data_IF_610198799283
#
_entry.id   IF_610198799283
#
_cell.length_a   1.000
_cell.length_b   1.000
_cell.length_c   1.000
_cell.angle_alpha   90.00
_cell.angle_beta   90.00
_cell.angle_gamma   90.00
#
_symmetry.space_group_name_H-M   'P 1'
#
loop_
_entity.id
_entity.type
_entity.pdbx_description
1 polymer ?
#
# COMPACT_ATOMS: atom_id res chain seq x y z
N UNK A 1 -11.39 -4.65 14.03
CA UNK A 1 -11.64 -4.19 12.64
C UNK A 1 -11.99 -5.21 11.86
N UNK A 2 -12.52 -5.62 10.98
CA UNK A 2 -12.24 -7.03 9.90
C UNK A 2 -11.20 -6.80 8.95
N UNK A 3 -11.16 -5.61 8.57
CA UNK A 3 -10.89 -5.07 7.08
C UNK A 3 -8.87 -4.83 7.42
N UNK A 4 -8.56 -4.54 6.47
CA UNK A 4 -6.77 -4.89 6.11
C UNK A 4 -6.09 -3.52 7.10
N UNK A 5 -6.87 -2.60 6.67
CA UNK A 5 -5.80 -1.24 7.29
C UNK A 5 -5.48 -1.11 8.77
N UNK A 6 -6.61 -0.96 9.41
CA UNK A 6 -6.22 -1.31 11.08
C UNK A 6 -6.69 -2.70 11.48
N UNK A 7 -7.08 -3.70 10.89
CA UNK A 7 -7.58 -4.63 11.78
C UNK A 7 -7.52 -6.16 11.20
N UNK A 8 -7.96 -7.40 12.03
CA UNK A 8 -7.22 -8.57 12.21
C UNK A 8 -6.58 -8.79 10.65
N UNK A 9 -7.95 -8.78 9.24
CA UNK A 9 -7.67 -9.32 8.22
C UNK A 9 -5.72 -8.69 8.00
N UNK A 10 -5.67 -7.49 8.17
CA UNK A 10 -4.25 -6.64 7.80
C UNK A 10 -2.75 -7.63 8.53
N UNK A 11 -2.98 -8.64 9.67
CA UNK A 11 -2.31 -9.15 10.79
C UNK A 11 -2.44 -10.60 9.68
N UNK A 12 -3.54 -11.19 9.49
CA UNK A 12 -3.79 -12.27 8.61
C UNK A 12 -2.78 -11.77 6.91
N UNK A 13 -2.67 -10.82 6.45
CA UNK A 13 -1.96 -10.52 5.45
C UNK A 13 -0.22 -10.71 5.65
N UNK A 14 -0.43 -10.09 6.63
CA UNK A 14 1.63 -10.25 7.18
C UNK A 14 1.99 -11.21 7.85
N UNK A 15 1.10 -12.26 8.21
CA UNK A 15 1.05 -13.73 8.08
C UNK A 15 1.62 -14.36 7.09
N UNK A 16 0.24 -14.25 6.02
CA UNK A 16 0.57 -14.34 4.82
C UNK A 16 1.64 -14.11 3.91
N UNK A 17 2.34 -13.04 4.14
CA UNK A 17 3.51 -12.38 3.18
C UNK A 17 4.47 -13.00 4.17
N UNK A 18 4.52 -13.37 5.17
CA UNK A 18 5.84 -14.29 5.40
C UNK A 18 5.95 -15.83 5.82
N UNK A 19 4.76 -16.33 5.39
CA UNK A 19 4.64 -17.58 4.81
C UNK A 19 5.10 -17.79 3.35
N UNK A 20 4.58 -16.69 2.65
CA UNK A 20 5.26 -16.38 1.05
C UNK A 20 6.75 -16.31 0.58
N UNK A 21 7.08 -15.70 1.89
CA UNK A 21 9.00 -15.49 2.26
C UNK A 21 9.59 -16.92 2.60
N UNK A 22 8.45 -17.22 3.90
CA UNK A 22 9.24 -19.19 4.28
C UNK A 22 8.09 -19.70 4.20
N UNK A 23 7.17 -21.06 3.90
CA UNK A 23 6.09 -21.58 3.99
C UNK A 23 6.44 -22.39 5.32
N UNK A 24 7.88 -22.86 6.06
CA UNK A 24 8.01 -23.60 7.58
C UNK A 24 8.74 -22.90 8.21
N UNK A 25 7.91 -21.36 7.97
CA UNK A 25 8.37 -20.22 9.70
C UNK A 25 7.80 -20.62 10.42
N UNK A 26 7.60 -20.33 11.43
CA UNK A 26 7.30 -20.55 12.95
C UNK A 26 7.37 -19.45 13.62
N UNK A 27 6.16 -19.20 14.37
CA UNK A 27 6.52 -17.99 15.82
C UNK A 27 6.41 -19.12 16.88
N UNK A 28 6.76 -19.28 18.07
CA UNK A 28 6.79 -20.20 19.34
C UNK A 28 6.41 -21.43 18.99
N UNK A 29 7.22 -22.01 18.02
CA UNK A 29 6.92 -23.39 17.37
C UNK A 29 5.40 -23.19 16.84
N UNK A 30 4.86 -22.42 16.36
CA UNK A 30 3.29 -22.34 16.06
C UNK A 30 3.54 -22.42 14.31
N UNK A 31 3.25 -22.73 12.99
CA UNK A 31 3.51 -22.46 12.30
C UNK A 31 2.81 -21.28 11.43
N UNK A 32 2.78 -20.40 10.79
CA UNK A 32 3.01 -18.83 10.07
C UNK A 32 1.35 -19.19 9.95
N UNK A 33 1.46 -20.21 8.74
CA UNK A 33 0.23 -20.67 8.59
C UNK A 33 -0.77 -20.72 9.21
N UNK A 34 -0.82 -21.14 10.54
CA UNK A 34 -1.77 -21.11 11.68
C UNK A 34 -2.20 -20.06 11.91
N UNK A 35 -1.45 -19.39 12.23
CA UNK A 35 -1.52 -17.81 12.37
C UNK A 35 -2.74 -17.10 11.56
N UNK A 36 -2.05 -17.34 10.19
CA UNK A 36 -2.96 -15.99 9.08
C UNK A 36 -4.25 -16.92 8.83
N UNK A 37 -4.75 -18.29 9.04
CA UNK A 37 -5.82 -18.70 9.16
C UNK A 37 -6.70 -18.46 10.20
N UNK A 38 -5.89 -18.16 11.77
CA UNK A 38 -7.01 -17.64 13.06
C UNK A 38 -7.74 -15.93 12.32
N UNK A 39 -6.16 -16.03 12.04
CA UNK A 39 -6.30 -13.91 11.79
C UNK A 39 -7.43 -14.02 10.79
N UNK A 40 -7.00 -14.19 9.57
CA UNK A 40 -8.44 -14.65 8.15
C UNK A 40 -10.03 -14.76 8.63
N UNK A 41 -9.53 -15.77 9.74
CA UNK A 41 -11.06 -16.79 10.86
C UNK A 41 -12.11 -15.49 11.06
N UNK A 42 -10.98 -14.88 11.96
CA UNK A 42 -11.54 -13.94 12.84
C UNK A 42 -11.70 -12.27 12.28
N UNK A 43 -11.26 -12.33 11.33
CA UNK A 43 -11.86 -10.62 10.20
C UNK A 43 -12.74 -11.37 8.95
N UNK A 44 -13.30 -12.67 9.08
CA UNK A 44 -14.33 -13.16 7.91
C UNK A 44 -15.44 -13.49 9.07
N UNK A 45 -15.38 -14.04 10.64
CA UNK A 45 -16.63 -14.00 11.16
C UNK A 45 -17.03 -12.53 11.72
N UNK A 46 -15.77 -11.34 11.71
CA UNK A 46 -16.50 -10.19 11.57
C UNK A 46 -17.02 -9.64 11.02
N UNK A 47 -17.36 -10.00 9.47
CA UNK A 47 -17.91 -9.05 8.68
C UNK A 47 -19.13 -8.61 8.67
N UNK A 48 -19.76 -7.40 8.37
CA UNK A 48 -20.85 -7.19 8.51
C UNK A 48 -21.77 -7.98 7.83
N UNK A 49 -22.72 -8.41 7.74
CA UNK A 49 -24.05 -9.46 7.33
C UNK A 49 -24.35 -8.81 5.86
N UNK A 50 -24.82 -9.51 5.00
CA UNK A 50 -25.43 -9.22 4.07
C UNK A 50 -26.54 -8.32 4.78
N UNK A 51 -26.96 -6.81 3.86
CA UNK A 51 -28.28 -6.23 4.37
C UNK A 51 -29.57 -7.21 3.87
N UNK A 52 -30.14 -6.88 4.50
CA UNK A 52 -31.42 -7.56 3.83
C UNK A 52 -32.00 -7.07 2.99
N UNK A 53 -32.46 -7.45 1.29
CA UNK A 53 -33.47 -7.46 0.47
C UNK A 53 -33.89 -6.04 0.57
N UNK A 54 -33.38 -4.90 0.43
CA UNK A 54 -34.26 -3.85 0.37
C UNK A 54 -34.57 -3.37 -0.39
N UNK A 55 -35.68 -2.84 -0.95
CA UNK A 55 -35.92 -1.65 -2.37
C UNK A 55 -35.44 -0.74 -2.88
N UNK A 56 -34.95 -0.25 -1.15
CA UNK A 56 -34.29 1.25 -1.14
C UNK A 56 -32.95 1.32 -1.45
N UNK A 57 -32.12 2.39 -2.47
CA UNK A 57 -31.18 3.32 -2.45
C UNK A 57 -30.20 2.48 -1.08
N UNK A 58 -29.09 2.52 -1.06
CA UNK A 58 -28.03 2.50 0.44
C UNK A 58 -27.99 3.90 0.46
N UNK A 59 -28.02 4.39 1.66
CA UNK A 59 -28.24 5.75 1.94
C UNK A 59 -26.25 6.46 2.52
N UNK A 60 -25.70 5.34 2.48
CA UNK A 60 -24.24 5.35 2.87
C UNK A 60 -23.10 5.06 1.60
N UNK A 61 -21.89 5.37 0.80
CA UNK A 61 -21.32 4.89 -0.11
C UNK A 61 -21.10 3.68 -0.02
N UNK A 62 -21.11 2.46 -0.67
CA UNK A 62 -20.90 1.09 -0.90
C UNK A 62 -19.66 1.04 -1.03
N UNK A 63 -18.09 0.62 0.35
CA UNK A 63 -16.55 1.22 0.40
C UNK A 63 -16.71 0.04 -0.23
N UNK A 64 -15.68 -0.25 -1.49
CA UNK A 64 -14.71 -1.63 -2.50
C UNK A 64 -13.86 -1.43 -2.03
N UNK A 65 -12.62 -0.73 -1.52
CA UNK A 65 -11.42 -0.53 -1.29
C UNK A 65 -10.93 -1.85 -0.98
N UNK A 66 -9.38 -2.29 -1.27
CA UNK A 66 -9.22 -3.59 -0.45
C UNK A 66 -8.58 -3.30 1.08
N UNK A 67 -8.00 -1.96 1.17
CA UNK A 67 -7.85 -1.53 2.23
C UNK A 67 -8.86 -1.43 3.67
N UNK A 68 -9.96 -0.93 3.31
CA UNK A 68 -10.94 -0.22 4.31
C UNK A 68 -11.83 -0.82 4.13
N UNK A 69 -12.62 -2.24 3.29
CA UNK A 69 -14.02 -2.39 2.82
C UNK A 69 -13.88 -4.25 3.22
N UNK A 70 -15.27 -4.56 3.39
CA UNK A 70 -15.04 -5.96 3.39
C UNK A 70 -13.96 -6.94 1.85
N UNK A 71 -13.59 -6.15 0.91
CA UNK A 71 -13.18 -7.04 0.09
C UNK A 71 -11.64 -6.95 0.26
N UNK A 72 -11.28 -6.63 0.75
CA UNK A 72 -9.79 -6.71 1.40
C UNK A 72 -9.84 -8.61 2.10
N UNK A 73 -10.65 -8.58 3.38
CA UNK A 73 -10.52 -9.85 3.79
C UNK A 73 -10.78 -10.59 2.97
N UNK A 74 -12.13 -10.66 1.74
CA UNK A 74 -12.38 -11.76 0.94
C UNK A 74 -11.43 -11.90 -0.24
N UNK A 75 -10.69 -11.07 -0.44
CA UNK A 75 -9.73 -11.17 -1.61
C UNK A 75 -8.76 -11.91 -0.65
N UNK A 76 -8.07 -11.79 0.56
CA UNK A 76 -7.11 -12.48 0.88
C UNK A 76 -7.00 -14.19 1.65
N UNK A 77 -8.94 -14.07 1.81
CA UNK A 77 -9.37 -15.57 1.57
C UNK A 77 -9.65 -16.47 0.53
N UNK A 78 -9.76 -15.57 -0.69
CA UNK A 78 -9.73 -16.39 -1.89
C UNK A 78 -7.98 -16.78 -2.02
N UNK A 79 -6.95 -16.08 -1.92
CA UNK A 79 -5.63 -16.04 -1.64
C UNK A 79 -5.40 -17.46 -1.20
N UNK A 80 -5.62 -17.21 0.46
CA UNK A 80 -4.91 -18.16 1.59
C UNK A 80 -5.98 -19.38 0.81
N UNK A 81 -7.09 -19.45 1.03
CA UNK A 81 -7.63 -20.89 0.62
C UNK A 81 -7.29 -21.58 -0.57
N UNK A 82 -6.80 -20.39 -1.60
CA UNK A 82 -5.97 -21.39 -3.07
C UNK A 82 -4.57 -22.02 -2.75
N UNK A 83 -3.90 -20.94 -1.85
CA UNK A 83 -2.21 -21.21 -1.74
C UNK A 83 -1.51 -21.93 -0.33
N UNK A 84 -2.51 -22.03 0.84
CA UNK A 84 -1.99 -22.36 1.67
C UNK A 84 -3.17 -23.33 2.17
N UNK A 85 -4.28 -23.24 2.33
CA UNK A 85 -5.25 -24.61 2.22
C UNK A 85 -5.70 -25.40 1.23
N UNK A 86 -5.10 -25.16 0.17
CA UNK A 86 -5.40 -25.86 -1.25
C UNK A 86 -6.73 -26.27 -1.45
N UNK A 87 -7.61 -25.27 -1.14
CA UNK A 87 -9.58 -25.21 -1.10
C UNK A 87 -9.93 -24.64 -2.19
N UNK A 88 -9.83 -25.28 -3.73
CA UNK A 88 -10.36 -24.26 -4.89
C UNK A 88 -11.58 -24.06 -4.14
N UNK A 89 -13.04 -24.72 -3.81
CA UNK A 89 -13.82 -24.68 -3.49
C UNK A 89 -14.22 -23.29 -2.69
N UNK A 90 -13.66 -22.92 -1.56
CA UNK A 90 -13.81 -21.93 -0.82
C UNK A 90 -13.22 -21.15 -1.33
N UNK A 91 -11.80 -21.04 -2.43
CA UNK A 91 -11.38 -19.92 -2.97
C UNK A 91 -12.63 -19.19 -4.02
N UNK A 92 -12.88 -19.99 -4.87
CA UNK A 92 -13.92 -19.88 -5.85
C UNK A 92 -15.55 -19.01 -4.98
N UNK A 93 -15.72 -19.31 -3.71
CA UNK A 93 -16.43 -18.93 -3.03
C UNK A 93 -16.42 -17.67 -2.51
N UNK A 94 -15.51 -17.16 -1.76
CA UNK A 94 -14.61 -15.93 -1.63
C UNK A 94 -14.80 -15.47 -2.52
N UNK A 95 -14.27 -15.25 -4.01
CA UNK A 95 -14.13 -14.36 -4.87
C UNK A 95 -15.34 -14.34 -5.74
N UNK A 96 -16.61 -15.37 -5.39
CA UNK A 96 -17.69 -15.03 -6.01
C UNK A 96 -18.55 -13.78 -5.00
N UNK A 97 -18.52 -13.83 -3.96
CA UNK A 97 -18.88 -12.78 -2.83
C UNK A 97 -18.18 -11.27 -3.41
N UNK A 98 -16.76 -11.50 -3.80
CA UNK A 98 -16.09 -10.37 -4.29
C UNK A 98 -17.37 -9.53 -4.97
N UNK A 99 -17.24 -10.68 -6.39
CA UNK A 99 -17.93 -10.38 -8.04
C UNK A 99 -19.43 -10.02 -7.93
N UNK A 100 -20.27 -10.78 -6.98
CA UNK A 100 -21.55 -10.41 -7.11
C UNK A 100 -22.13 -9.21 -6.44
N UNK A 101 -21.45 -9.30 -5.06
CA UNK A 101 -21.49 -8.13 -4.23
C UNK A 101 -21.11 -6.76 -4.16
N UNK A 102 -19.66 -6.77 -4.47
CA UNK A 102 -18.78 -5.33 -4.79
C UNK A 102 -19.11 -4.80 -6.24
N UNK A 103 -18.45 -5.98 -6.91
CA UNK A 103 -18.18 -5.12 -8.65
C UNK A 103 -19.27 -4.73 -8.86
N UNK A 104 -20.40 -4.87 -9.01
CA UNK A 104 -21.63 -3.69 -9.06
C UNK A 104 -21.54 -2.65 -9.04
N UNK A 105 -20.82 -2.28 -7.54
CA UNK A 105 -20.81 -0.61 -6.83
C UNK A 105 -19.44 -0.38 -7.39
N UNK A 106 -18.53 -1.14 -7.82
CA UNK A 106 -17.07 -0.37 -8.82
C UNK A 106 -17.30 0.03 -9.59
N UNK A 107 -18.69 -0.49 -10.66
CA UNK A 107 -18.81 -0.16 -11.88
C UNK A 107 -19.90 0.90 -11.92
N UNK A 108 -21.23 0.83 -11.13
CA UNK A 108 -22.23 1.61 -11.84
C UNK A 108 -22.73 3.21 -11.15
N UNK A 109 -21.26 3.21 -10.09
CA UNK A 109 -21.59 4.33 -9.39
C UNK A 109 -20.91 5.77 -10.70
N UNK A 110 -21.67 5.87 -11.29
CA UNK A 110 -21.78 6.92 -12.83
C UNK A 110 -22.75 7.89 -12.37
N UNK A 111 -22.27 9.29 -12.20
CA UNK A 111 -23.32 10.29 -11.96
C UNK A 111 -22.90 11.47 -10.94
N UNK A 112 -23.29 12.53 -10.88
CA UNK A 112 -22.88 13.76 -9.55
C UNK A 112 -23.13 13.48 -8.85
N UNK A 113 -24.11 12.63 -8.65
CA UNK A 113 -24.40 12.07 -6.71
C UNK A 113 -24.02 10.79 -6.66
N UNK A 114 -22.74 10.18 -7.21
CA UNK A 114 -21.61 9.01 -7.46
C UNK A 114 -21.17 9.01 -5.67
N UNK A 115 -21.77 8.00 -4.57
CA UNK A 115 -21.05 7.87 -3.88
C UNK A 115 -19.93 6.99 -3.83
N UNK A 116 -19.45 6.79 -5.04
CA UNK A 116 -18.10 5.92 -5.15
C UNK A 116 -16.63 6.72 -4.95
N UNK A 117 -15.84 6.06 -4.38
CA UNK A 117 -14.51 7.10 -4.12
C UNK A 117 -13.75 5.89 -4.99
N UNK A 118 -12.78 6.92 -5.66
CA UNK A 118 -11.63 6.40 -6.83
C UNK A 118 -10.58 6.05 -6.29
N UNK A 119 -9.82 6.30 -4.44
CA UNK A 119 -9.11 6.33 -4.10
C UNK A 119 -8.82 5.00 -3.21
N UNK A 120 -7.53 4.89 -2.67
CA UNK A 120 -6.61 3.75 -2.45
C UNK A 120 -7.49 2.52 -1.46
N UNK A 121 -8.14 3.50 -0.44
CA UNK A 121 -8.57 2.77 0.92
C UNK A 121 -9.95 2.38 1.00
N UNK A 122 -10.82 3.39 0.26
CA UNK A 122 -12.27 3.14 -0.17
C UNK A 122 -13.07 2.54 -1.20
N UNK A 123 -11.95 3.19 -2.15
CA UNK A 123 -12.61 3.36 -3.71
C UNK A 123 -12.20 2.28 -4.47
N UNK A 124 -12.33 2.78 -6.22
CA UNK A 124 -12.02 1.55 -7.25
C UNK A 124 -10.70 1.60 -7.48
N UNK A 125 -9.37 2.48 -7.06
CA UNK A 125 -8.51 1.78 -7.18
C UNK A 125 -7.89 0.62 -6.11
N UNK A 126 -8.62 0.65 -4.95
CA UNK A 126 -8.22 -0.34 -3.98
C UNK A 126 -8.81 -1.41 -4.28
N UNK A 127 -9.95 -1.32 -5.48
CA UNK A 127 -10.88 -2.30 -5.78
C UNK A 127 -10.04 -2.59 -7.01
N UNK A 128 -9.61 -2.79 -7.82
CA UNK A 128 -8.79 -2.92 -8.13
C UNK A 128 -7.27 -3.97 -8.32
N UNK A 129 -6.86 -2.94 -7.23
CA UNK A 129 -5.50 -4.01 -6.39
C UNK A 129 -5.91 -5.31 -5.85
N UNK A 130 -7.38 -5.45 -5.55
CA UNK A 130 -7.84 -6.54 -5.30
C UNK A 130 -7.81 -7.57 -6.20
N UNK A 131 -8.38 -7.05 -7.50
CA UNK A 131 -8.54 -8.03 -8.39
C UNK A 131 -7.09 -8.48 -8.92
N UNK A 132 -5.94 -7.15 -8.91
CA UNK A 132 -4.60 -7.76 -9.33
C UNK A 132 -4.48 -8.89 -8.54
N UNK A 133 -4.25 -8.80 -7.18
CA UNK A 133 -3.86 -9.54 -6.03
C UNK A 133 -4.39 -11.21 -6.23
N UNK A 134 -5.58 -10.96 -6.71
CA UNK A 134 -6.18 -12.33 -6.99
C UNK A 134 -5.32 -12.98 -8.44
N UNK A 135 -5.64 -12.38 -9.33
CA UNK A 135 -4.60 -12.67 -10.83
C UNK A 135 -3.46 -13.27 -10.60
N UNK A 136 -2.56 -12.01 -9.66
CA UNK A 136 -1.38 -12.18 -9.20
C UNK A 136 -0.65 -13.61 -8.81
N UNK A 137 -1.41 -13.76 -7.60
CA UNK A 137 -1.62 -15.33 -6.61
C UNK A 137 -2.53 -16.66 -7.27
N UNK A 138 -3.12 -16.38 -7.68
CA UNK A 138 -4.05 -17.60 -8.40
C UNK A 138 -3.90 -17.31 -9.69
N UNK A 139 -3.11 -17.13 -10.40
CA UNK A 139 -3.13 -17.02 -11.86
C UNK A 139 -2.68 -18.45 -12.36
N UNK A 140 -3.06 -18.65 -13.66
CA UNK A 140 -3.29 -20.13 -14.30
C UNK A 140 -4.28 -20.80 -13.43
N UNK A 141 -4.79 -20.64 -12.73
CA UNK A 141 -5.89 -21.33 -12.17
C UNK A 141 -7.12 -21.20 -12.03
N UNK A 142 -8.26 -22.23 -12.10
CA UNK A 142 -9.77 -21.73 -12.76
C UNK A 142 -10.23 -20.09 -11.41
N UNK A 143 -9.73 -20.26 -10.58
CA UNK A 143 -10.05 -19.15 -9.75
C UNK A 143 -9.10 -17.71 -10.24
N UNK A 144 -8.05 -17.69 -10.59
CA UNK A 144 -7.76 -16.70 -11.48
C UNK A 144 -8.58 -16.30 -12.47
N UNK A 145 -8.73 -17.46 -13.24
CA UNK A 145 -9.83 -17.03 -15.09
C UNK A 145 -10.89 -16.09 -14.37
N UNK A 146 -11.93 -16.27 -13.11
CA UNK A 146 -12.53 -16.07 -12.92
C UNK A 146 -12.41 -14.39 -12.86
N UNK A 147 -11.23 -14.32 -12.33
CA UNK A 147 -11.33 -12.52 -13.02
C UNK A 147 -10.35 -12.20 -14.24
N UNK A 148 -11.94 -12.16 -15.03
CA UNK A 148 -11.50 -11.38 -16.76
C UNK A 148 -11.49 -10.04 -16.96
N UNK A 149 -10.22 -9.91 -17.82
CA UNK A 149 -10.01 -8.81 -18.06
C UNK A 149 -10.96 -7.75 -18.37
N UNK A 150 -12.24 -8.31 -18.60
CA UNK A 150 -13.60 -7.06 -19.05
C UNK A 150 -13.78 -7.02 -17.65
N UNK A 151 -14.09 -7.58 -16.84
CA UNK A 151 -14.25 -6.79 -15.73
C UNK A 151 -13.31 -5.75 -14.89
N UNK A 152 -11.66 -6.27 -15.09
CA UNK A 152 -10.53 -4.99 -14.88
C UNK A 152 -11.09 -3.94 -15.57
N UNK A 153 -11.58 -3.58 -16.94
CA UNK A 153 -12.02 -2.69 -17.72
C UNK A 153 -12.57 -2.19 -17.31
N UNK A 154 -13.63 -2.95 -17.26
CA UNK A 154 -15.11 -2.16 -16.61
C UNK A 154 -14.58 -1.17 -15.19
N UNK A 155 -14.08 -1.38 -14.18
CA UNK A 155 -13.57 -0.82 -13.08
C UNK A 155 -12.38 0.65 -13.80
N UNK A 156 -11.39 0.11 -14.36
CA UNK A 156 -10.69 0.86 -15.06
C UNK A 156 -11.42 1.99 -15.86
N UNK A 157 -12.27 1.52 -16.51
CA UNK A 157 -12.88 2.92 -17.34
C UNK A 157 -13.71 3.61 -16.53
N UNK A 158 -13.94 3.20 -15.35
CA UNK A 158 -14.95 3.93 -14.37
C UNK A 158 -13.74 4.90 -13.96
N UNK A 159 -12.91 4.45 -13.45
CA UNK A 159 -11.69 5.53 -12.91
C UNK A 159 -11.42 6.59 -13.55
N UNK A 160 -10.69 6.05 -15.22
CA UNK A 160 -10.91 6.87 -16.32
C UNK A 160 -12.09 8.29 -15.81
N UNK A 161 -13.06 7.82 -16.63
CA UNK A 161 -14.13 8.39 -16.63
C UNK A 161 -14.58 9.87 -15.54
N UNK A 162 -15.06 9.27 -14.49
CA UNK A 162 -15.04 9.96 -13.00
C UNK A 162 -13.65 11.14 -13.03
N UNK A 163 -12.09 10.69 -13.65
CA UNK A 163 -11.14 11.66 -13.66
C UNK A 163 -11.41 12.64 -14.36
N UNK A 164 -11.68 12.84 -15.85
CA UNK A 164 -12.11 13.08 -16.97
C UNK A 164 -12.98 14.36 -16.75
N UNK A 165 -14.29 13.72 -16.17
CA UNK A 165 -14.98 14.46 -15.71
C UNK A 165 -15.18 15.59 -14.74
N UNK A 166 -14.20 14.73 -13.52
CA UNK A 166 -14.29 16.11 -12.21
C UNK A 166 -12.63 16.90 -12.80
N UNK A 167 -12.06 16.61 -13.46
CA UNK A 167 -11.14 17.37 -14.09
C UNK A 167 -11.10 18.82 -14.86
N UNK A 168 -12.44 18.65 -15.25
CA UNK A 168 -12.75 19.99 -15.87
C UNK A 168 -13.62 21.02 -14.62
N UNK A 169 -13.95 20.65 -13.62
CA UNK A 169 -14.82 21.13 -12.85
C UNK A 169 -13.37 21.29 -11.84
N UNK A 170 -12.70 20.81 -11.60
CA UNK A 170 -11.47 21.14 -10.63
C UNK A 170 -10.26 22.15 -11.98
N UNK A 171 -10.42 22.59 -13.13
CA UNK A 171 -9.95 23.34 -13.93
C UNK A 171 -10.81 24.76 -13.71
N UNK A 172 -11.94 24.61 -13.49
CA UNK A 172 -13.08 25.87 -13.24
C UNK A 172 -12.61 26.91 -12.11
N UNK A 173 -13.24 25.21 -11.20
CA UNK A 173 -13.21 25.64 -9.34
C UNK A 173 -11.52 26.67 -9.19
N UNK A 174 -10.77 26.08 -9.82
CA UNK A 174 -9.19 26.66 -9.00
C UNK A 174 -8.47 27.33 -10.26
N UNK A 175 -9.17 27.98 -11.13
CA UNK A 175 -8.86 28.64 -12.28
C UNK A 175 -7.90 28.99 -13.19
N UNK A 176 -7.61 27.43 -13.52
CA UNK A 176 -5.83 27.04 -14.02
C UNK A 176 -6.54 27.18 -15.62
N UNK A 177 -5.13 27.26 -15.75
CA UNK A 177 -5.12 27.18 -17.46
C UNK A 177 -5.12 26.11 -18.17
N UNK A 178 -5.38 25.61 -19.63
CA UNK A 178 -5.17 24.47 -19.90
C UNK A 178 -3.87 23.91 -19.70
N UNK A 179 -3.08 24.29 -20.11
CA UNK A 179 -1.58 23.74 -19.92
C UNK A 179 -1.13 23.09 -18.00
N UNK A 180 -1.88 24.12 -18.01
CA UNK A 180 -1.89 24.00 -15.97
C UNK A 180 -2.93 22.98 -15.29
N UNK A 181 -3.47 22.81 -15.98
CA UNK A 181 -4.90 21.96 -15.56
C UNK A 181 -4.25 20.22 -16.03
N UNK A 182 -4.15 19.39 -15.10
CA UNK A 182 -4.08 17.96 -15.94
C UNK A 182 -5.70 17.14 -15.97
N UNK A 183 -5.03 16.13 -16.92
CA UNK A 183 -6.24 15.84 -18.14
C UNK A 183 -7.17 15.18 -16.71
N UNK A 184 -7.06 14.64 -15.75
CA UNK A 184 -7.64 13.67 -14.74
C UNK A 184 -7.43 13.97 -13.76
N UNK A 185 -8.36 14.33 -12.92
CA UNK A 185 -8.47 14.46 -10.89
C UNK A 185 -9.80 13.99 -10.54
N UNK A 186 -9.09 13.79 -8.88
CA UNK A 186 -10.11 13.37 -8.35
C UNK A 186 -10.31 13.90 -7.03
N UNK A 187 -11.97 13.58 -6.38
CA UNK A 187 -12.06 13.85 -5.33
C UNK A 187 -12.66 12.70 -4.16
N UNK A 188 -12.14 13.00 -2.92
CA UNK A 188 -12.79 12.66 -1.99
C UNK A 188 -13.16 13.31 -0.78
N UNK A 189 -13.90 13.06 0.06
CA UNK A 189 -14.63 14.34 0.72
C UNK A 189 -15.07 15.68 0.59
N UNK A 190 -14.77 15.93 -0.44
CA UNK A 190 -15.13 17.19 -1.05
C UNK A 190 -13.51 18.13 -1.31
N UNK A 191 -12.38 17.54 -1.05
CA UNK A 191 -10.94 17.36 -0.57
C UNK A 191 -10.19 16.75 -2.32
N UNK A 192 -9.35 17.66 -2.81
CA UNK A 192 -8.58 16.98 -3.62
C UNK A 192 -7.30 16.46 -3.44
N UNK A 193 -7.31 15.15 -2.60
CA UNK A 193 -6.23 14.88 -2.29
C UNK A 193 -4.93 14.36 -3.20
N UNK A 194 -3.62 14.30 -2.65
CA UNK A 194 -2.34 14.63 -3.79
C UNK A 194 -2.10 13.25 -3.88
N UNK A 195 -1.63 12.63 -2.15
CA UNK A 195 -0.67 11.28 -2.17
C UNK A 195 -1.16 10.16 -2.30
N UNK A 196 -0.58 8.76 -2.23
CA UNK A 196 -1.13 7.32 -2.05
C UNK A 196 -2.26 6.65 -1.63
N UNK A 197 -2.81 7.32 -0.62
CA UNK A 197 -4.02 6.56 0.39
C UNK A 197 -5.32 7.30 -0.56
N UNK A 198 -5.60 8.68 -0.46
CA UNK A 198 -6.63 9.23 -0.66
C UNK A 198 -6.53 10.10 -2.18
N UNK A 199 -5.56 10.19 -2.90
CA UNK A 199 -5.18 11.51 -3.60
C UNK A 199 -4.96 10.26 -5.05
N UNK A 200 -4.28 11.76 -5.46
CA UNK A 200 -4.01 11.24 -7.40
C UNK A 200 -3.08 10.66 -7.13
N UNK A 201 -1.80 10.44 -6.79
CA UNK A 201 -0.85 9.93 -7.27
C UNK A 201 -1.07 8.23 -6.51
N UNK A 202 -1.58 7.69 -5.69
CA UNK A 202 -2.68 6.67 -5.40
C UNK A 202 -3.26 5.95 -6.82
N UNK A 203 -3.94 6.77 -7.02
CA UNK A 203 -5.10 6.54 -7.96
C UNK A 203 -4.33 5.92 -9.79
N UNK A 204 -3.56 7.08 -9.94
CA UNK A 204 -2.75 6.78 -11.16
C UNK A 204 -1.46 5.54 -10.77
N UNK A 205 -1.02 5.25 -9.55
CA UNK A 205 -0.11 4.18 -8.97
C UNK A 205 -0.86 2.70 -9.54
N UNK A 206 -2.05 2.66 -9.08
CA UNK A 206 -2.19 1.22 -9.36
C UNK A 206 -3.06 1.47 -10.93
N UNK A 207 -3.30 2.10 -11.71
CA UNK A 207 -3.85 2.15 -13.29
C UNK A 207 -2.82 2.22 -14.14
N UNK A 208 -1.00 2.57 -13.32
CA UNK A 208 -0.57 2.35 -14.46
C UNK A 208 0.22 0.70 -14.17
N UNK A 209 0.04 -0.02 -13.46
CA UNK A 209 0.18 -1.60 -13.18
C UNK A 209 -0.87 -2.19 -13.89
N UNK A 210 -1.40 -1.89 -14.30
CA UNK A 210 -2.56 -2.80 -15.67
C UNK A 210 -1.84 -2.21 -17.40
N UNK A 211 -1.11 -2.30 -17.34
CA UNK A 211 -0.18 -2.15 -18.84
C UNK A 211 -0.86 -2.02 -19.97
N UNK A 212 -1.85 -2.54 -20.26
CA UNK A 212 -2.35 -2.84 -21.49
C UNK A 212 -3.62 -1.64 -21.48
N UNK A 213 -4.33 -1.61 -20.59
CA UNK A 213 -4.90 -0.82 -20.19
C UNK A 213 -4.59 1.06 -20.63
N UNK A 214 -3.58 1.06 -19.63
CA UNK A 214 -2.75 1.95 -19.29
C UNK A 214 -2.00 2.62 -20.36
N UNK A 215 -1.91 1.82 -21.14
CA UNK A 215 -0.63 2.64 -22.42
C UNK A 215 -1.40 3.74 -23.42
N UNK A 216 -2.55 3.24 -23.74
CA UNK A 216 -3.30 4.14 -24.23
C UNK A 216 -4.01 5.58 -23.59
N UNK A 217 -3.57 5.38 -22.67
CA UNK A 217 -3.90 6.76 -21.36
C UNK A 217 -2.48 7.36 -20.91
N UNK A 218 -1.44 6.81 -21.43
CA UNK A 218 -0.56 6.87 -20.90
C UNK A 218 0.19 8.60 -20.69
N UNK A 219 -0.42 8.88 -21.63
CA UNK A 219 0.10 10.96 -21.68
C UNK A 219 -0.61 11.47 -20.50
N UNK A 220 -1.92 11.09 -20.29
CA UNK A 220 -2.94 11.67 -19.21
C UNK A 220 -2.32 11.09 -17.97
N UNK A 221 -2.36 9.94 -17.60
CA UNK A 221 -1.48 9.32 -16.60
C UNK A 221 -0.08 10.03 -16.25
N UNK A 222 0.62 9.97 -16.98
CA UNK A 222 2.07 11.07 -16.43
C UNK A 222 1.57 12.17 -16.42
N UNK A 223 0.73 13.11 -16.82
CA UNK A 223 0.30 14.49 -16.38
C UNK A 223 0.09 14.55 -15.20
N UNK A 224 -1.33 13.67 -14.80
CA UNK A 224 -1.56 13.65 -13.60
C UNK A 224 -0.02 13.72 -12.37
N UNK A 225 0.81 12.78 -12.58
CA UNK A 225 2.22 12.60 -11.56
C UNK A 225 3.16 13.96 -11.52
N UNK A 226 3.49 14.47 -13.27
CA UNK A 226 3.86 15.68 -13.17
C UNK A 226 3.30 17.33 -12.71
N UNK A 227 1.87 16.73 -13.04
CA UNK A 227 1.34 17.83 -12.02
C UNK A 227 2.07 17.53 -10.34
N UNK A 228 1.86 16.78 -9.84
CA UNK A 228 2.28 16.51 -8.40
C UNK A 228 3.19 16.39 -8.29
N UNK A 229 4.34 16.81 -9.26
CA UNK A 229 5.48 16.71 -9.17
C UNK A 229 6.09 18.61 -8.99
N UNK A 230 5.30 19.20 -10.18
CA UNK A 230 5.18 20.77 -10.21
C UNK A 230 4.69 21.21 -8.75
N UNK A 231 3.75 20.42 -7.75
CA UNK A 231 3.14 21.13 -6.64
C UNK A 231 4.73 20.91 -5.42
N UNK A 232 5.69 20.33 -5.53
CA UNK A 232 6.64 19.67 -4.81
C UNK A 232 7.31 21.10 -3.71
N UNK A 233 6.95 21.37 -2.60
CA UNK A 233 7.69 22.59 -1.58
C UNK A 233 9.39 22.43 -2.53
N UNK A 234 9.47 23.80 -1.49
CA UNK A 234 11.32 24.00 -1.69
C UNK A 234 12.02 22.54 -1.10
N UNK A 235 11.45 22.03 0.22
CA UNK A 235 11.88 20.95 1.16
C UNK A 235 12.05 19.45 0.03
N UNK A 236 11.47 19.39 -0.78
CA UNK A 236 11.09 18.50 -1.69
C UNK A 236 9.91 17.72 -1.31
N UNK A 237 9.37 17.94 -0.18
CA UNK A 237 7.83 17.47 0.26
C UNK A 237 6.68 17.97 -0.94
N UNK A 238 5.60 17.02 -0.73
CA UNK A 238 4.36 17.41 -1.56
C UNK A 238 3.02 17.77 -0.66
N UNK A 239 2.33 18.66 -0.92
CA UNK A 239 1.16 19.06 -0.42
C UNK A 239 0.31 17.85 -0.26
N UNK A 240 -0.20 17.55 0.92
CA UNK A 240 -1.38 16.51 1.06
C UNK A 240 -2.46 16.57 0.24
N UNK A 241 -3.09 18.35 0.03
CA UNK A 241 -4.16 18.12 -1.50
C UNK A 241 -4.00 19.80 -1.64
N UNK A 242 -5.00 19.66 -2.45
CA UNK A 242 -4.78 20.92 -3.05
C UNK A 242 -5.37 22.53 -2.30
N UNK A 243 -5.73 21.94 -1.03
CA UNK A 243 -5.82 22.85 -0.03
C UNK A 243 -5.29 23.24 0.92
N UNK A 244 -3.90 22.52 0.79
CA UNK A 244 -2.85 22.49 1.85
C UNK A 244 -1.35 23.04 1.07
N UNK A 245 -1.44 23.49 -0.02
CA UNK A 245 -0.43 23.82 -0.64
C UNK A 245 0.93 24.99 -0.01
N UNK A 246 0.29 25.47 0.96
CA UNK A 246 0.78 25.92 2.17
C UNK A 246 1.40 25.71 3.25
N UNK A 247 1.52 23.88 3.22
CA UNK A 247 1.41 23.29 4.77
C UNK A 247 2.40 22.03 4.42
N UNK A 248 3.98 22.89 4.42
CA UNK A 248 4.59 21.52 4.53
C UNK A 248 5.27 20.70 6.21
N UNK A 249 4.09 19.71 6.15
CA UNK A 249 4.24 19.34 7.52
C UNK A 249 4.05 17.83 7.49
N UNK A 250 3.62 17.32 6.62
CA UNK A 250 3.27 15.82 6.84
C UNK A 250 4.12 15.34 5.83
N UNK A 251 5.05 14.36 6.20
CA UNK A 251 6.05 13.55 5.60
C UNK A 251 5.80 11.83 5.85
N UNK A 252 4.69 11.66 5.10
CA UNK A 252 3.92 10.60 5.51
C UNK A 252 3.21 9.93 3.96
N UNK A 253 3.25 8.10 4.13
CA UNK A 253 2.74 7.44 3.14
C UNK A 253 1.55 8.12 2.64
N UNK A 254 0.82 7.90 3.57
CA UNK A 254 -0.35 8.81 3.16
C UNK A 254 -0.71 9.82 2.46
N UNK A 255 0.48 10.79 2.42
CA UNK A 255 0.20 12.35 2.71
C UNK A 255 1.47 13.26 2.66
N UNK A 256 2.51 13.52 1.39
CA UNK A 256 3.63 13.94 1.34
C UNK A 256 4.61 13.12 0.36
N UNK A 257 5.92 12.93 0.54
CA UNK A 257 7.00 12.55 -0.01
C UNK A 257 6.84 10.74 -0.15
N UNK A 258 6.23 10.11 1.17
CA UNK A 258 6.75 8.98 1.26
C UNK A 258 5.63 8.08 0.18
N UNK A 259 4.63 8.61 0.42
CA UNK A 259 3.53 8.40 -0.98
C UNK A 259 3.80 8.35 -2.28
N UNK A 260 4.15 9.33 -2.52
CA UNK A 260 4.46 10.24 -4.34
C UNK A 260 6.12 9.04 -4.57
N UNK A 261 6.95 9.14 -3.78
CA UNK A 261 7.88 8.38 -4.26
C UNK A 261 7.87 7.30 -4.95
N UNK A 262 7.03 6.09 -4.54
CA UNK A 262 7.05 5.24 -4.73
C UNK A 262 6.11 5.02 -5.96
N UNK A 263 5.43 5.84 -6.01
CA UNK A 263 4.45 6.44 -7.29
C UNK A 263 5.29 6.92 -8.58
N UNK A 264 6.34 7.64 -8.25
CA UNK A 264 7.05 8.23 -9.34
C UNK A 264 8.68 6.91 -9.79
N UNK A 265 8.76 6.22 -9.18
CA UNK A 265 10.04 5.37 -9.19
C UNK A 265 8.91 4.25 -10.33
N UNK A 266 7.50 3.88 -9.62
CA UNK A 266 6.91 2.43 -10.45
C UNK A 266 6.85 3.10 -11.79
N UNK A 267 6.54 4.68 -12.11
CA UNK A 267 6.27 5.11 -13.09
C UNK A 267 7.29 4.96 -14.23
N UNK A 268 8.55 5.16 -13.80
CA UNK A 268 10.10 4.71 -14.45
C UNK A 268 10.03 3.23 -14.53
N UNK A 269 10.25 2.58 -13.83
CA UNK A 269 10.58 1.36 -13.46
C UNK A 269 9.05 0.56 -14.76
N UNK A 270 7.89 0.80 -15.09
CA UNK A 270 7.12 0.32 -16.24
C UNK A 270 7.66 0.72 -17.30
N UNK A 271 7.70 2.26 -17.48
CA UNK A 271 7.73 2.83 -18.72
C UNK A 271 8.97 3.66 -18.69
N UNK A 272 9.80 2.78 -18.89
CA UNK A 272 11.45 3.48 -18.93
C UNK A 272 11.55 4.66 -20.05
N UNK A 273 11.74 5.77 -19.77
CA UNK A 273 11.92 6.72 -20.86
C UNK A 273 12.28 8.49 -20.54
N UNK A 274 13.19 8.79 -21.41
CA UNK A 274 13.56 10.37 -20.42
C UNK A 274 12.23 11.11 -19.96
N UNK A 275 10.90 10.91 -19.95
CA UNK A 275 10.54 11.68 -19.60
C UNK A 275 9.80 10.65 -17.67
N UNK A 276 9.64 9.96 -17.49
CA UNK A 276 9.32 9.41 -16.92
C UNK A 276 11.15 9.24 -15.39
N UNK A 277 12.25 9.02 -16.58
CA UNK A 277 13.56 9.48 -15.23
C UNK A 277 13.42 10.93 -14.79
N UNK A 278 12.60 11.88 -15.65
CA UNK A 278 12.20 13.03 -14.69
C UNK A 278 11.61 13.03 -13.61
N UNK A 279 10.77 11.90 -13.64
CA UNK A 279 10.11 11.57 -12.21
C UNK A 279 10.71 10.77 -10.98
N UNK A 280 11.53 10.11 -11.35
CA UNK A 280 12.46 9.48 -10.65
C UNK A 280 13.60 10.71 -10.16
N UNK A 281 14.30 11.25 -10.77
CA UNK A 281 14.67 12.45 -10.05
C UNK A 281 13.63 13.22 -9.30
N UNK A 282 12.79 13.71 -9.56
CA UNK A 282 12.02 14.30 -8.64
C UNK A 282 11.83 13.19 -6.95
N UNK A 283 11.60 12.20 -7.68
CA UNK A 283 11.59 11.44 -6.21
C UNK A 283 12.61 11.15 -5.97
N UNK A 284 14.01 10.87 -6.10
CA UNK A 284 15.68 11.13 -5.57
C UNK A 284 15.35 12.53 -4.57
N UNK A 285 14.99 13.50 -5.21
CA UNK A 285 15.14 14.81 -4.13
C UNK A 285 13.99 15.03 -3.41
N UNK A 286 12.92 14.39 -3.51
CA UNK A 286 12.04 13.99 -2.46
C UNK A 286 12.69 13.15 -1.47
N UNK A 287 12.97 12.01 -1.79
CA UNK A 287 13.91 10.84 -0.58
C UNK A 287 14.91 11.87 0.38
N UNK A 288 15.20 12.93 -0.01
CA UNK A 288 16.34 13.69 0.88
C UNK A 288 15.80 14.54 2.36
N UNK A 289 13.91 14.61 1.32
CA UNK A 289 13.42 15.19 2.72
C UNK A 289 12.72 14.02 3.35
N UNK A 290 12.57 12.75 2.63
CA UNK A 290 12.45 11.30 3.87
C UNK A 290 13.24 11.73 5.00
N UNK A 291 14.75 11.52 4.22
CA UNK A 291 16.08 10.89 5.34
C UNK A 291 15.92 12.52 6.32
N UNK A 292 15.68 13.61 5.85
CA UNK A 292 16.12 14.50 6.98
C UNK A 292 14.96 14.79 8.28
N UNK A 293 13.46 14.28 7.32
CA UNK A 293 12.30 14.55 8.19
C UNK A 293 11.44 13.13 8.37
N UNK A 294 11.75 12.35 8.11
CA UNK A 294 11.22 10.97 7.84
C UNK A 294 10.87 9.76 8.71
N UNK A 295 11.80 10.35 10.14
CA UNK A 295 11.71 9.68 11.55
C UNK A 295 11.20 9.94 12.56
N UNK A 296 9.87 9.30 13.06
CA UNK A 296 8.87 9.63 13.23
C UNK A 296 8.36 9.06 14.32
N UNK A 297 7.93 10.14 15.42
CA UNK A 297 7.15 9.82 16.74
C UNK A 297 5.86 9.33 16.51
N UNK A 298 5.00 8.93 15.38
CA UNK A 298 3.26 8.58 15.81
C UNK A 298 3.38 7.17 15.77
N UNK A 299 4.35 6.25 16.55
CA UNK A 299 4.34 5.06 15.84
C UNK A 299 5.05 4.31 14.87
N UNK A 300 5.54 2.97 14.66
CA UNK A 300 6.00 2.25 13.72
C UNK A 300 5.45 1.33 12.25
N UNK A 301 4.17 1.97 12.55
CA UNK A 301 3.41 1.38 11.24
C UNK A 301 3.57 1.98 9.68
N UNK A 302 2.77 1.50 8.86
CA UNK A 302 3.32 1.51 7.32
C UNK A 302 2.63 3.57 6.46
N UNK A 303 1.73 3.53 7.90
CA UNK A 303 0.78 4.77 7.44
C UNK A 303 1.34 6.25 8.41
N UNK A 304 0.23 6.19 9.40
CA UNK A 304 0.33 7.15 10.50
C UNK A 304 -1.36 6.69 11.24
N UNK A 305 -1.18 6.23 12.54
CA UNK A 305 -2.20 6.25 13.63
C UNK A 305 -3.23 7.80 13.56
N UNK A 306 -4.61 7.71 13.20
CA UNK A 306 -5.28 8.91 14.11
C UNK A 306 -5.15 8.94 15.49
N UNK A 307 -5.46 9.89 16.27
CA UNK A 307 -5.56 9.96 17.93
C UNK A 307 -5.07 9.53 18.74
N UNK A 308 -5.07 10.27 20.02
CA UNK A 308 -4.50 9.65 21.23
C UNK A 308 -4.81 9.12 22.26
N UNK A 309 -5.18 8.01 22.17
CA UNK A 309 -6.35 7.05 23.23
C UNK A 309 -5.16 5.79 23.73
N UNK A 310 -4.86 5.86 25.37
CA UNK A 310 -4.58 4.61 25.60
C UNK A 310 -5.27 3.47 25.71
N UNK A 311 -5.00 2.42 25.21
CA UNK A 311 -6.39 1.63 25.34
C UNK A 311 -5.08 0.26 26.17
N UNK A 312 -5.92 -0.32 26.86
CA UNK A 312 -4.86 -1.66 27.93
C UNK A 312 -4.45 -2.68 27.14
N UNK A 313 -3.63 -3.23 27.73
CA UNK A 313 -2.40 -3.99 27.01
C UNK A 313 -2.39 -5.55 27.41
N UNK A 314 -3.90 -5.72 27.97
CA UNK A 314 -3.78 -7.69 28.55
C UNK A 314 -4.28 -8.65 27.57
N UNK A 315 -4.18 -8.64 26.23
CA UNK A 315 -3.84 -9.39 25.86
C UNK A 315 -3.23 -8.91 23.84
N UNK A 316 -2.22 -10.10 23.90
CA UNK A 316 -2.00 -10.41 22.31
C UNK A 316 -0.21 -10.58 22.28
N UNK A 317 0.21 -12.04 22.80
CA UNK A 317 1.23 -12.10 22.40
C UNK A 317 2.07 -12.40 21.03
N UNK A 318 1.23 -12.31 20.03
CA UNK A 318 1.53 -12.60 18.80
C UNK A 318 2.53 -11.41 18.21
N UNK A 319 1.95 -10.49 18.39
CA UNK A 319 2.32 -9.41 17.63
C UNK A 319 4.33 -8.90 18.65
N UNK A 320 3.77 -9.26 19.50
CA UNK A 320 5.08 -8.87 20.65
C UNK A 320 6.37 -10.63 20.23
N UNK A 321 6.04 -11.81 19.93
CA UNK A 321 6.81 -13.00 19.27
C UNK A 321 7.06 -12.81 18.04
N UNK A 322 5.99 -11.47 17.38
CA UNK A 322 6.49 -11.18 15.53
C UNK A 322 7.82 -10.23 16.08
N UNK A 323 8.17 -9.74 17.25
CA UNK A 323 9.56 -9.40 17.20
C UNK A 323 10.31 -9.93 17.62
N UNK A 324 10.27 -11.45 18.01
CA UNK A 324 11.27 -12.80 18.49
C UNK A 324 11.67 -13.14 16.77
N UNK A 325 10.85 -12.40 15.91
CA UNK A 325 11.57 -13.14 15.15
C UNK A 325 12.37 -11.95 13.91
N UNK A 326 12.16 -10.81 14.53
CA UNK A 326 13.15 -9.53 14.57
C UNK A 326 14.44 -9.92 14.39
N UNK A 327 14.99 -10.42 15.90
CA UNK A 327 15.62 -11.00 16.62
C UNK A 327 16.73 -12.35 15.89
N UNK A 328 15.55 -13.00 15.13
CA UNK A 328 16.10 -14.18 13.93
C UNK A 328 16.83 -13.56 12.65
N UNK A 329 16.61 -12.44 12.69
CA UNK A 329 16.62 -11.42 11.37
C UNK A 329 18.19 -10.44 11.66
N UNK A 330 18.90 -10.93 12.81
CA UNK A 330 20.25 -10.19 13.11
C UNK A 330 21.26 -9.41 11.73
N UNK A 331 20.43 -8.79 10.61
CA UNK A 331 21.46 -8.10 9.62
C UNK A 331 22.25 -7.02 10.52
N UNK A 332 23.41 -7.05 10.82
CA UNK A 332 24.46 -5.62 11.32
C UNK A 332 23.81 -4.51 11.04
N UNK A 333 23.24 -3.67 11.84
CA UNK A 333 23.00 -2.69 11.16
C UNK A 333 24.30 -1.47 10.83
N UNK A 334 24.48 -1.15 9.65
CA UNK A 334 25.95 -0.19 9.35
C UNK A 334 25.54 1.06 10.82
N UNK A 335 26.74 1.61 10.97
CA UNK A 335 26.77 2.90 12.37
C UNK A 335 26.42 4.11 10.81
N UNK A 336 25.27 4.39 10.80
CA UNK A 336 24.91 5.47 10.34
C UNK A 336 24.15 6.62 10.78
N UNK A 337 25.14 7.86 11.00
CA UNK A 337 24.50 9.11 11.89
C UNK A 337 22.72 9.40 11.09
N UNK A 338 22.32 9.02 12.50
CA UNK A 338 20.99 9.71 11.47
C UNK A 338 20.82 11.55 12.46
N UNK A 339 20.06 12.16 11.34
CA UNK A 339 20.16 13.60 11.79
C UNK A 339 19.44 13.46 12.74
N UNK A 340 19.39 14.71 13.63
CA UNK A 340 19.32 15.12 15.17
C UNK A 340 17.52 15.71 14.93
N UNK A 341 16.99 15.44 13.63
CA UNK A 341 16.18 16.18 13.94
C UNK A 341 14.64 14.94 13.57
N UNK A 342 13.79 15.07 14.89
CA UNK A 342 12.89 13.71 15.13
C UNK A 342 11.35 14.16 15.09
N UNK A 343 10.42 13.51 14.10
CA UNK A 343 8.87 13.76 14.09
C UNK A 343 8.07 13.07 13.47
N UNK A 344 6.35 12.45 13.59
CA UNK A 344 5.79 11.35 13.75
C UNK A 344 5.20 10.12 12.48
N UNK A 345 5.53 8.91 11.90
CA UNK A 345 5.53 7.99 11.66
C UNK A 345 6.08 6.96 10.71
N UNK A 346 7.22 5.75 11.42
CA UNK A 346 9.06 5.39 10.73
C UNK A 346 8.50 4.51 9.82
N UNK A 347 8.27 3.53 9.47
CA UNK A 347 8.06 2.19 8.71
C UNK A 347 7.77 2.50 7.31
N UNK A 348 6.11 3.01 7.30
CA UNK A 348 6.25 3.25 5.88
C UNK A 348 7.13 4.15 4.83
N UNK A 349 7.91 5.30 5.81
CA UNK A 349 8.89 5.76 5.30
C UNK A 349 9.97 5.31 4.43
N UNK A 350 10.12 4.28 5.17
CA UNK A 350 11.40 3.59 4.80
C UNK A 350 11.02 2.97 2.92
N UNK A 351 10.28 2.41 2.94
CA UNK A 351 9.80 2.07 1.63
C UNK A 351 10.01 3.02 0.45
N UNK A 352 9.71 4.63 0.36
CA UNK A 352 10.53 5.21 -0.32
C UNK A 352 11.92 5.02 -0.57
N UNK A 353 13.00 4.85 0.66
CA UNK A 353 14.10 4.09 0.12
C UNK A 353 14.53 2.78 -1.13
N UNK A 354 13.47 2.00 -0.77
CA UNK A 354 13.06 0.57 -0.73
C UNK A 354 12.74 0.76 -2.26
N UNK A 355 12.06 1.29 -2.80
CA UNK A 355 11.17 1.56 -3.78
C UNK A 355 12.29 2.12 -4.51
N UNK A 356 13.25 3.59 -4.09
CA UNK A 356 14.35 3.65 -5.25
C UNK A 356 15.47 2.93 -5.30
N UNK A 357 16.35 1.82 -3.92
CA UNK A 357 16.71 0.77 -4.41
C UNK A 357 16.41 0.19 -5.17
N UNK A 358 15.08 -0.13 -5.70
CA UNK A 358 14.71 -1.54 -6.60
C UNK A 358 14.92 -0.61 -8.52
N UNK A 359 14.42 0.42 -8.22
CA UNK A 359 14.68 1.13 -9.47
C UNK A 359 16.15 1.51 -9.70
N UNK A 360 17.11 1.89 -9.21
CA UNK A 360 18.35 1.90 -9.16
C UNK A 360 19.17 0.65 -9.96
N UNK A 361 18.16 -0.24 -8.96
CA UNK A 361 18.81 -1.75 -9.29
C UNK A 361 18.66 -2.39 -10.82
N UNK A 362 17.20 -2.05 -10.87
CA UNK A 362 16.48 -2.04 -12.35
C UNK A 362 17.25 -1.28 -13.52
N UNK A 363 17.64 -0.07 -13.14
CA UNK A 363 18.00 0.93 -14.42
C UNK A 363 19.98 1.60 -13.88
N UNK A 364 20.84 0.49 -13.76
CA UNK A 364 22.19 1.03 -13.17
C UNK A 364 22.76 2.56 -13.89
N UNK A 365 22.22 2.56 -14.89
CA UNK A 365 22.53 4.12 -15.46
C UNK A 365 22.65 5.00 -14.62
N UNK A 366 21.14 4.70 -13.64
CA UNK A 366 20.49 6.25 -13.19
C UNK A 366 22.37 6.91 -11.98
N UNK A 367 22.33 8.16 -11.93
CA UNK A 367 23.66 8.39 -10.81
C UNK A 367 23.48 8.08 -9.49
N UNK A 368 22.71 7.18 -9.13
CA UNK A 368 22.57 7.28 -7.16
C UNK A 368 23.09 5.87 -6.90
N UNK A 369 23.63 5.88 -5.92
CA UNK A 369 24.01 4.89 -4.81
C UNK A 369 22.93 3.61 -4.62
N UNK A 370 22.72 2.98 -5.38
CA UNK A 370 22.16 1.82 -4.49
C UNK A 370 22.11 1.04 -3.31
N UNK A 371 23.24 1.18 -2.69
CA UNK A 371 23.88 0.83 -1.54
C UNK A 371 23.51 2.20 -0.38
N UNK A 372 23.37 3.30 -0.57
CA UNK A 372 22.97 4.49 0.28
C UNK A 372 21.23 4.02 0.14
N UNK A 373 20.55 3.71 -0.59
CA UNK A 373 18.94 3.58 -0.47
C UNK A 373 18.73 2.65 0.48
N UNK A 374 19.18 1.68 0.45
CA UNK A 374 18.90 0.05 1.15
C UNK A 374 19.60 0.58 2.49
N UNK A 375 20.74 0.99 2.85
CA UNK A 375 21.53 1.53 4.11
C UNK A 375 20.35 2.78 4.75
N UNK A 376 19.73 3.04 3.87
CA UNK A 376 18.91 4.20 4.82
C UNK A 376 17.43 3.66 5.00
N UNK A 377 16.97 2.91 4.14
CA UNK A 377 15.64 1.76 4.48
C UNK A 377 16.34 1.17 6.03
N UNK A 378 17.24 0.48 6.03
CA UNK A 378 18.24 -0.30 7.01
C UNK A 378 17.99 0.61 8.33
N UNK A 379 18.18 1.71 8.54
CA UNK A 379 18.13 2.60 9.58
C UNK A 379 16.70 3.04 9.72
N UNK A 380 15.80 3.56 9.18
CA UNK A 380 14.60 3.39 9.81
C UNK A 380 13.78 2.45 10.29
N UNK A 381 14.42 0.60 9.58
CA UNK A 381 14.12 -0.47 9.95
C UNK A 381 14.33 -0.70 11.76
N UNK A 382 15.74 -0.34 11.77
CA UNK A 382 16.42 -0.28 13.10
C UNK A 382 15.94 0.74 14.05
N UNK A 383 15.45 1.55 13.92
CA UNK A 383 15.24 2.82 14.69
C UNK A 383 13.62 2.14 15.68
N UNK A 384 12.83 1.36 13.97
CA UNK A 384 11.40 0.46 14.89
C UNK A 384 11.77 -0.19 15.56
N UNK A 385 12.82 -0.50 15.72
CA UNK A 385 13.09 -1.80 17.09
C UNK A 385 13.31 -1.64 18.29
N UNK A 386 13.56 -0.13 18.53
CA UNK A 386 13.02 0.24 20.10
C UNK A 386 11.70 0.91 20.67
N UNK A 387 10.84 0.81 19.39
CA UNK A 387 9.79 0.81 19.92
C UNK A 387 9.15 0.80 20.91
N UNK A 388 9.53 -0.60 22.16
CA UNK A 388 8.40 -0.68 23.12
C UNK A 388 9.21 0.57 24.36
N UNK A 389 10.27 0.84 24.22
CA UNK A 389 11.35 1.52 25.31
C UNK A 389 10.89 2.63 24.69
N UNK A 390 10.66 3.16 23.45
CA UNK A 390 10.37 4.52 23.24
C UNK A 390 9.08 5.35 23.17
N UNK A 391 8.34 3.68 23.07
CA UNK A 391 6.38 4.70 23.57
C UNK A 391 6.67 4.32 25.31
N UNK A 392 7.18 3.65 26.25
CA UNK A 392 7.42 3.76 27.23
C UNK A 392 8.24 4.96 28.02
N UNK A 393 8.76 5.43 27.23
CA UNK A 393 9.31 6.79 27.93
C UNK A 393 9.07 8.22 26.75
N UNK A 394 7.99 7.97 26.53
CA UNK A 394 7.00 9.15 25.39
C UNK A 394 7.73 9.71 24.41
N UNK A 395 9.08 9.42 23.88
CA UNK A 395 9.59 9.50 22.74
C UNK A 395 8.63 9.36 21.69
N UNK A 396 8.27 7.73 21.45
CA UNK A 396 7.20 7.83 20.22
C UNK A 396 5.68 7.14 20.93
N UNK A 397 4.81 7.75 20.18
CA UNK A 397 3.38 8.08 20.78
C UNK A 397 2.46 6.89 20.87
N UNK A 398 1.94 5.82 20.95
CA UNK A 398 1.21 4.32 20.90
C UNK A 398 -0.15 4.75 19.99
N UNK A 399 -0.60 3.98 19.09
CA UNK A 399 -0.85 4.22 17.96
C UNK A 399 -2.09 3.69 18.83
N UNK A 400 -3.26 3.97 18.36
CA UNK A 400 -4.63 3.47 18.56
C UNK A 400 -4.82 2.03 18.41
N UNK A 401 -4.52 1.24 17.32
CA UNK A 401 -4.01 0.05 16.67
C UNK A 401 -2.62 -0.51 17.04
N UNK A 402 -1.91 -0.53 17.67
CA UNK A 402 -0.23 -0.79 18.25
C UNK A 402 -0.37 -2.12 17.54
N UNK A 403 -0.94 -2.82 17.32
CA UNK A 403 -0.61 -3.96 16.25
C UNK A 403 -0.75 -4.09 15.28
N UNK A 404 -1.52 -3.02 14.63
CA UNK A 404 -2.21 -3.27 13.33
C UNK A 404 -0.97 -3.12 12.42
N UNK A 405 -0.99 -3.55 11.03
CA UNK A 405 -0.33 -3.47 9.83
C UNK A 405 0.14 -1.82 9.66
N UNK A 406 -1.08 -1.09 9.18
CA UNK A 406 -0.51 0.35 8.84
C UNK A 406 -0.79 1.56 9.92
N UNK A 407 -1.11 0.90 11.22
CA UNK A 407 -0.65 2.11 12.28
C UNK A 407 0.28 1.21 13.26
N UNK A 408 0.17 -0.15 13.31
CA UNK A 408 1.19 -0.43 14.53
C UNK A 408 2.28 -1.00 13.93
N UNK A 409 2.84 -1.99 15.04
CA UNK A 409 4.16 -3.42 14.83
C UNK A 409 4.37 -3.50 13.81
N UNK A 410 2.70 -4.22 13.28
CA UNK A 410 2.78 -5.20 11.65
C UNK A 410 3.44 -4.75 10.55
N UNK A 411 3.23 -3.29 10.53
CA UNK A 411 3.87 -2.68 9.51
C UNK A 411 5.78 -2.73 9.83
N UNK A 412 6.48 -2.73 11.00
CA UNK A 412 7.89 -3.04 11.36
C UNK A 412 7.74 -4.06 10.79
N UNK A 413 6.89 -4.81 11.11
CA UNK A 413 7.90 -6.68 10.87
C UNK A 413 7.27 -6.76 9.52
N UNK A 414 6.56 -6.12 9.02
CA UNK A 414 6.57 -5.83 7.37
C UNK A 414 7.91 -5.47 6.21
N UNK A 415 8.21 -4.35 7.38
CA UNK A 415 9.69 -3.83 6.85
C UNK A 415 10.93 -4.70 6.73
N UNK A 416 10.97 -4.98 8.01
CA UNK A 416 12.03 -6.22 8.14
C UNK A 416 11.55 -7.32 7.25
N UNK A 417 10.89 -7.96 7.41
CA UNK A 417 10.79 -8.94 6.11
C UNK A 417 10.84 -8.77 5.10
N UNK A 418 10.41 -7.51 4.40
CA UNK A 418 11.21 -7.02 3.08
C UNK A 418 12.40 -7.09 2.99
N UNK A 419 13.53 -6.43 3.84
CA UNK A 419 14.90 -6.51 4.08
C UNK A 419 15.84 -7.14 4.20
N UNK A 420 14.83 -8.55 5.02
CA UNK A 420 15.03 -9.61 4.94
C UNK A 420 15.28 -10.20 3.57
N UNK A 421 14.06 -10.67 3.11
CA UNK A 421 14.23 -11.17 1.77
C UNK A 421 15.49 -10.18 0.44
N UNK A 422 15.66 -9.22 0.55
CA UNK A 422 16.68 -8.34 -0.36
C UNK A 422 17.80 -8.83 0.30
N UNK A 423 18.25 -8.97 1.40
CA UNK A 423 19.37 -9.52 1.93
C UNK A 423 20.10 -11.12 1.62
N UNK A 424 19.41 -11.66 1.01
CA UNK A 424 19.81 -13.03 0.04
C UNK A 424 19.71 -14.06 1.04
N UNK A 425 19.59 -14.19 1.90
CA UNK A 425 20.04 -15.09 3.01
C UNK A 425 18.36 -16.20 3.56
N UNK A 426 17.59 -15.48 2.43
CA UNK A 426 16.29 -16.26 2.29
C UNK A 426 16.30 -17.19 1.17
N UNK A 427 17.71 -17.31 0.26
CA UNK A 427 17.71 -18.31 -1.12
C UNK A 427 18.49 -19.95 -0.40
N UNK A 428 19.40 -19.51 0.55
CA UNK A 428 20.39 -20.76 0.60
C UNK A 428 19.57 -21.71 1.67
N UNK A 429 18.64 -21.29 2.32
CA UNK A 429 17.77 -22.92 2.83
C UNK A 429 16.52 -23.24 2.18
N UNK A 430 16.03 -22.69 1.46
CA UNK A 430 15.44 -23.01 0.29
C UNK A 430 15.00 -24.23 -0.68
N UNK A 431 16.07 -24.37 -1.29
CA UNK A 431 16.67 -25.02 -2.00
C UNK A 431 16.34 -26.82 -2.17
N UNK A 432 14.52 -26.87 -2.22
CA UNK A 432 14.23 -28.16 -2.00
C UNK A 432 12.93 -28.27 -2.74
N UNK A 433 12.68 -27.32 -3.11
CA UNK A 433 11.00 -27.32 -4.00
C UNK A 433 10.97 -26.18 -5.39
N UNK A 434 11.35 -27.73 -6.57
CA UNK A 434 11.11 -26.99 -7.91
C UNK A 434 9.01 -26.65 -8.01
N UNK A 435 8.80 -25.70 -8.01
CA UNK A 435 7.67 -25.26 -8.27
C UNK A 435 7.75 -23.58 -8.89
N UNK A 436 7.32 -23.41 -10.28
CA UNK A 436 7.50 -22.11 -10.77
C UNK A 436 6.70 -20.94 -10.10
N UNK A 437 7.06 -20.41 -9.29
CA UNK A 437 7.02 -19.25 -8.66
C UNK A 437 7.46 -17.91 -9.51
N UNK A 438 6.58 -17.53 -9.96
CA UNK A 438 6.51 -15.65 -10.48
C UNK A 438 7.72 -14.76 -9.27
N UNK A 439 8.92 -14.89 -9.96
CA UNK A 439 9.65 -14.41 -8.72
C UNK A 439 9.36 -13.26 -8.66
N UNK A 440 8.84 -12.66 -6.98
CA UNK A 440 7.97 -11.36 -6.63
C UNK A 440 9.47 -10.52 -6.46
N UNK A 441 9.36 -9.33 -7.08
CA UNK A 441 10.21 -7.79 -7.00
C UNK A 441 9.91 -7.38 -5.41
N UNK A 442 11.26 -7.92 -4.23
CA UNK A 442 10.85 -7.67 -3.02
C UNK A 442 11.22 -5.94 -2.84
N UNK A 443 10.93 -5.19 -2.12
CA UNK A 443 10.72 -4.08 -1.88
C UNK A 443 9.03 -3.31 -2.18
N UNK A 444 8.60 -3.51 -2.46
CA UNK A 444 7.28 -2.99 -2.63
C UNK A 444 6.75 -2.87 -2.15
N UNK A 445 5.77 -1.89 -1.56
CA UNK A 445 4.92 -1.15 -0.93
C UNK A 445 4.10 -1.79 -0.76
N UNK A 446 3.11 -2.41 0.73
CA UNK A 446 2.14 -3.50 0.55
C UNK A 446 1.02 -3.01 0.08
N UNK A 447 -0.13 -3.68 -0.67
CA UNK A 447 -0.96 -2.89 -0.88
C UNK A 447 -1.01 -2.37 -2.13
N UNK A 448 0.06 -1.83 -3.12
CA UNK A 448 0.35 -0.29 -3.58
C UNK A 448 1.32 -0.79 -4.95
N UNK A 449 2.57 -1.06 -4.39
CA UNK A 449 3.32 -1.32 -5.20
C UNK A 449 4.23 -2.92 -5.09
N UNK A 450 3.73 -4.09 -4.54
CA UNK A 450 4.37 -5.01 -3.89
C UNK A 450 3.87 -6.36 -4.68
N UNK A 451 3.23 -6.08 -6.02
CA UNK A 451 2.66 -7.03 -7.25
C UNK A 451 2.93 -7.01 -8.27
N UNK A 452 4.15 -5.97 -7.99
CA UNK A 452 4.99 -5.59 -9.63
C UNK A 452 6.19 -6.53 -10.13
#
# INVERSE_FOLDING_TARGET
>A
PPHIYIGSAGIALLCYHLYCLNPTFTIATIPIATYCLSYLHAALSALPAPPRRSHAPPTHPVYTGFLGSPVGPLALATVVAHKVSNDQNAAKEYLSKILSRYHPSAVNAVGRNSMSSNELLYGRAGYLYALLFVKTHCGGSEVGAMVSDELVRQVFDAILSDGKDYAQIFKTVRALKDEEAPPLMWCWHETEYLGAIHGAAGIVTILLQFRALAEPHLDDLLRVLEFVVGLAFPSGNFPSSMSALERDELVHFCHGAPGVIPALTLAYDLYPSERTRRLLQAAERAAECVWERGLLKKGVGLCHGELDWVVWWESMDTAARCFQVIELFKVESPSIDIPPNRDPGISGNAFAFLALHRSHTLHPDSAASTHQDLGRAQAFASFAMDWKRDTESGDLRLPDNPYSLFEGVGGAVWLWAELWGLSGEGDERGSGVEGGGIGRMMGGFPCFTDLV
#
